data_IF_100436845224
#
_entry.id   IF_100436845224
#
_cell.length_a   1.000
_cell.length_b   1.000
_cell.length_c   1.000
_cell.angle_alpha   90.00
_cell.angle_beta   90.00
_cell.angle_gamma   90.00
#
_symmetry.space_group_name_H-M   'P 1'
#
loop_
_entity.id
_entity.type
_entity.pdbx_description
1 polymer ?
#
# COMPACT_ATOMS: atom_id res chain seq x y z
N UNK A 1 3.43 16.30 11.35
CA UNK A 1 2.78 15.38 11.48
C UNK A 1 2.98 14.77 12.66
N UNK A 2 1.98 14.23 13.48
CA UNK A 2 1.99 13.19 14.77
C UNK A 2 2.24 11.93 14.36
N UNK A 3 2.96 11.64 12.96
CA UNK A 3 3.46 10.44 13.05
C UNK A 3 4.59 11.03 12.06
N UNK A 4 5.78 10.15 12.04
CA UNK A 4 6.81 9.80 11.70
C UNK A 4 6.73 8.65 10.65
N UNK A 5 5.86 8.71 9.54
CA UNK A 5 5.37 8.22 8.80
C UNK A 5 5.19 8.85 7.27
N UNK A 6 6.56 9.42 6.78
CA UNK A 6 5.62 9.87 5.14
C UNK A 6 5.42 9.26 4.44
N UNK A 7 5.43 7.98 4.28
CA UNK A 7 4.75 7.23 3.15
C UNK A 7 3.34 7.07 3.84
N UNK A 8 2.64 7.11 4.69
CA UNK A 8 1.37 7.24 5.09
C UNK A 8 0.67 7.65 3.83
N UNK A 9 0.01 8.89 3.12
CA UNK A 9 -0.26 8.89 2.14
C UNK A 9 -0.24 8.13 0.76
N UNK A 10 1.01 8.17 0.34
CA UNK A 10 1.25 7.30 -0.76
C UNK A 10 0.77 5.79 -0.60
N UNK A 11 0.61 5.37 0.53
CA UNK A 11 -0.22 3.85 1.03
C UNK A 11 -1.29 4.27 0.51
N UNK A 12 -1.88 5.24 1.24
CA UNK A 12 -3.84 5.18 1.09
C UNK A 12 -3.93 5.49 -0.23
N UNK A 13 -3.60 6.56 -1.13
CA UNK A 13 -3.14 6.74 -3.02
C UNK A 13 -3.29 5.51 -3.05
N UNK A 14 -1.87 4.49 -2.85
CA UNK A 14 -1.68 2.80 -3.63
C UNK A 14 -3.01 2.53 -3.56
N UNK A 15 -3.44 2.18 -2.62
CA UNK A 15 -4.70 1.17 -1.80
C UNK A 15 -6.15 1.42 -2.47
N UNK A 16 -6.50 3.01 -3.07
CA UNK A 16 -7.84 3.61 -3.61
C UNK A 16 -7.51 3.59 -5.07
N UNK A 17 -6.34 3.97 -5.25
CA UNK A 17 -5.72 4.22 -6.67
C UNK A 17 -6.77 3.10 -7.41
N UNK A 18 -6.50 2.10 -7.31
CA UNK A 18 -6.97 0.56 -8.61
C UNK A 18 -8.27 0.60 -8.53
N UNK A 19 -8.86 0.22 -7.30
CA UNK A 19 -10.71 0.09 -7.51
C UNK A 19 -11.39 1.55 -7.74
N UNK A 20 -10.73 2.49 -7.31
CA UNK A 20 -11.51 3.73 -8.03
C UNK A 20 -11.73 4.03 -9.48
N UNK A 21 -10.22 3.77 -10.20
CA UNK A 21 -10.35 3.26 -11.26
C UNK A 21 -11.14 2.16 -12.13
N UNK A 22 -10.58 1.11 -11.45
CA UNK A 22 -11.94 -0.25 -11.63
C UNK A 22 -13.26 0.31 -11.95
N UNK A 23 -13.60 1.09 -10.88
CA UNK A 23 -14.80 1.11 -11.15
C UNK A 23 -15.51 2.45 -12.45
N UNK A 24 -14.47 3.27 -12.42
CA UNK A 24 -14.53 4.43 -13.27
C UNK A 24 -14.33 4.27 -14.84
N UNK A 25 -13.19 2.34 -14.73
CA UNK A 25 -13.65 2.31 -16.28
C UNK A 25 -14.64 0.84 -16.53
N UNK A 26 -15.24 0.26 -15.50
CA UNK A 26 -15.76 -0.75 -15.35
C UNK A 26 -15.54 -2.23 -15.26
N UNK A 27 -14.02 -1.63 -15.20
CA UNK A 27 -13.23 -3.60 -14.88
C UNK A 27 -13.68 -3.80 -13.54
N UNK A 28 -14.06 -5.43 -13.40
CA UNK A 28 -14.22 -5.82 -12.26
C UNK A 28 -13.39 -6.74 -11.88
N UNK A 29 -11.81 -6.73 -11.60
CA UNK A 29 -11.46 -7.37 -10.60
C UNK A 29 -9.69 -6.56 -10.69
N UNK A 30 -9.70 -6.47 -9.89
CA UNK A 30 -8.02 -5.46 -9.21
C UNK A 30 -7.24 -6.62 -8.35
N UNK A 31 -5.93 -6.85 -9.19
CA UNK A 31 -4.95 -8.00 -8.29
C UNK A 31 -3.91 -6.34 -7.60
N UNK A 32 -3.81 -6.57 -6.64
CA UNK A 32 -2.58 -5.43 -6.05
C UNK A 32 -1.49 -7.20 -6.09
N UNK A 33 -0.20 -7.02 -6.11
CA UNK A 33 0.88 -7.98 -6.22
C UNK A 33 1.36 -8.87 -5.00
N UNK A 34 1.45 -7.61 -3.96
CA UNK A 34 1.46 -7.86 -2.16
C UNK A 34 0.42 -9.00 -2.03
N UNK A 35 1.13 -9.92 -0.98
CA UNK A 35 0.45 -10.53 0.24
C UNK A 35 -0.22 -9.91 1.39
N UNK A 36 -1.29 -10.66 1.45
CA UNK A 36 -1.87 -9.93 2.74
C UNK A 36 -1.57 -9.94 4.19
N UNK A 37 -0.66 -11.16 4.46
CA UNK A 37 0.21 -11.32 5.76
C UNK A 37 1.57 -10.18 5.49
N UNK A 38 1.68 -10.03 4.50
CA UNK A 38 2.91 -8.70 4.89
C UNK A 38 2.58 -7.25 5.00
N UNK A 39 1.24 -7.15 5.88
CA UNK A 39 0.75 -6.33 6.43
C UNK A 39 0.18 -5.98 7.49
N UNK A 40 0.91 -7.18 8.02
CA UNK A 40 0.69 -7.47 9.62
C UNK A 40 -0.83 -7.52 10.12
N UNK A 41 -1.72 -8.08 9.05
CA UNK A 41 -3.39 -8.64 8.92
C UNK A 41 -3.48 -9.74 10.49
N UNK A 42 -4.30 -9.77 10.70
CA UNK A 42 -5.05 -11.23 11.60
C UNK A 42 -4.81 -11.87 10.72
N UNK A 43 -4.24 -12.94 11.86
CA UNK A 43 -3.96 -14.40 10.40
C UNK A 43 -5.24 -14.76 10.02
N UNK A 44 -6.29 -14.51 10.67
CA UNK A 44 -7.60 -14.93 9.80
C UNK A 44 -8.04 -14.53 8.53
N UNK A 45 -7.45 -13.07 8.06
CA UNK A 45 -7.48 -12.37 6.81
C UNK A 45 -6.63 -12.68 6.28
N UNK A 46 -5.25 -13.57 6.64
CA UNK A 46 -4.75 -14.05 5.14
C UNK A 46 -5.06 -15.25 4.57
N UNK A 47 -6.40 -15.86 5.47
CA UNK A 47 -6.85 -17.35 4.36
C UNK A 47 -7.60 -16.41 3.15
N UNK A 48 -8.08 -15.63 2.96
CA UNK A 48 -8.96 -14.71 1.88
C UNK A 48 -8.18 -14.25 0.95
N UNK A 49 -8.58 -14.45 -0.54
CA UNK A 49 -7.98 -14.16 -1.84
C UNK A 49 -8.43 -12.60 -1.58
N UNK A 50 -9.53 -12.13 -0.95
CA UNK A 50 -9.80 -11.11 -1.32
C UNK A 50 -9.84 -9.68 -0.09
N UNK A 51 -9.48 -8.56 -0.68
CA UNK A 51 -9.14 -7.15 0.25
C UNK A 51 -10.06 -7.21 1.04
N UNK A 52 -9.95 -6.97 2.14
CA UNK A 52 -11.34 -6.46 3.14
C UNK A 52 -11.68 -4.79 2.47
N UNK A 53 -12.94 -4.36 2.38
CA UNK A 53 -13.11 -3.12 1.74
C UNK A 53 -13.17 -2.00 3.01
N UNK A 54 -12.86 -2.34 4.44
CA UNK A 54 -12.14 -1.13 5.03
C UNK A 54 -10.93 -0.42 4.16
N UNK A 55 -10.31 -1.34 3.51
CA UNK A 55 -8.95 -0.57 3.22
C UNK A 55 -8.75 0.10 2.09
N UNK A 56 -10.29 -0.02 1.20
CA UNK A 56 -10.17 0.97 0.03
C UNK A 56 -11.63 1.61 -0.11
N UNK A 57 -12.28 1.95 0.99
CA UNK A 57 -13.62 2.12 1.20
C UNK A 57 -13.74 3.37 2.27
N UNK A 58 -14.47 4.37 2.19
CA UNK A 58 -14.65 4.71 4.04
C UNK A 58 -16.59 5.45 3.40
N UNK A 59 -16.73 5.52 4.44
CA UNK A 59 -18.51 6.24 4.51
C UNK A 59 -18.57 7.67 4.83
N UNK A 60 -17.58 8.10 5.76
CA UNK A 60 -17.56 9.52 5.82
C UNK A 60 -15.72 9.79 5.24
N UNK A 61 -15.82 10.41 4.01
CA UNK A 61 -14.45 11.13 4.01
C UNK A 61 -13.57 11.81 4.68
N UNK A 62 -14.31 12.41 5.61
CA UNK A 62 -14.23 13.79 6.65
C UNK A 62 -13.29 12.63 8.05
N UNK A 63 -13.59 11.35 8.27
CA UNK A 63 -13.07 10.16 8.64
C UNK A 63 -11.88 9.88 8.65
N UNK A 64 -11.22 9.84 7.24
CA UNK A 64 -10.27 8.95 6.71
C UNK A 64 -8.89 9.59 7.78
N UNK A 65 -8.14 8.76 8.33
CA UNK A 65 -6.78 9.21 9.05
C UNK A 65 -5.25 9.42 7.84
N UNK A 66 -5.09 10.52 8.07
CA UNK A 66 -3.74 10.98 7.55
C UNK A 66 -2.95 11.45 8.48
N UNK A 67 -1.87 10.75 8.39
CA UNK A 67 -0.43 11.39 9.37
C UNK A 67 -1.20 11.23 10.91
N UNK A 68 -2.22 10.32 11.03
CA UNK A 68 -2.46 10.54 12.83
C UNK A 68 -3.54 11.66 13.18
N UNK A 69 -3.78 12.35 12.05
CA UNK A 69 -5.50 13.08 11.84
C UNK A 69 -6.59 13.12 11.39
N UNK A 70 -7.15 13.09 11.68
CA UNK A 70 -8.59 12.62 10.67
C UNK A 70 -8.51 13.81 9.70
N UNK A 71 -8.90 13.81 8.35
CA UNK A 71 -9.02 15.11 7.70
C UNK A 71 -10.15 16.15 8.30
N UNK A 72 -11.07 15.61 8.99
CA UNK A 72 -12.15 17.00 9.73
C UNK A 72 -11.12 17.75 10.71
N UNK A 73 -10.07 17.19 11.03
CA UNK A 73 -9.16 17.38 12.24
C UNK A 73 -8.38 18.71 11.52
N UNK A 74 -7.64 17.92 10.09
CA UNK A 74 -6.79 18.67 9.64
C UNK A 74 -7.38 19.82 9.17
N UNK A 75 -8.57 19.98 8.41
CA UNK A 75 -9.25 21.14 7.81
C UNK A 75 -9.74 22.15 8.67
N UNK A 76 -9.88 21.70 10.15
CA UNK A 76 -10.10 22.16 11.05
C UNK A 76 -8.93 23.33 12.00
N UNK A 77 -7.73 22.46 11.77
CA UNK A 77 -6.79 23.55 11.84
C UNK A 77 -5.77 24.35 11.23
N UNK A 78 -6.16 24.35 9.92
CA UNK A 78 -5.55 24.85 8.56
C UNK A 78 -6.37 25.07 7.42
N UNK A 79 -5.37 25.72 6.50
CA UNK A 79 -6.57 26.53 5.32
C UNK A 79 -6.52 25.41 4.53
N UNK A 80 -6.79 23.71 4.92
CA UNK A 80 -6.59 22.59 3.76
C UNK A 80 -8.52 22.63 3.65
N UNK A 81 -8.99 22.38 2.45
CA UNK A 81 -10.18 21.79 1.99
C UNK A 81 -10.59 20.55 1.75
N UNK A 82 -11.86 20.02 1.73
CA UNK A 82 -11.64 19.18 1.72
C UNK A 82 -11.42 18.34 0.38
N UNK A 83 -11.19 19.52 -0.54
CA UNK A 83 -11.13 19.06 -2.12
C UNK A 83 -9.62 19.00 -2.11
N UNK A 84 -8.84 19.36 -1.19
CA UNK A 84 -7.56 18.75 -1.48
C UNK A 84 -6.85 17.70 -1.38
N UNK A 85 -7.77 17.11 -0.40
CA UNK A 85 -7.68 15.66 -0.23
C UNK A 85 -8.16 14.67 -1.04
N UNK A 86 -8.77 15.07 -2.22
CA UNK A 86 -9.16 13.90 -3.39
C UNK A 86 -8.46 12.49 -3.82
N UNK A 87 -7.29 12.99 -3.47
CA UNK A 87 -6.60 11.90 -4.34
C UNK A 87 -6.11 10.87 -2.79
N UNK A 88 -6.79 11.07 -1.63
CA UNK A 88 -6.68 10.34 -0.46
C UNK A 88 -8.25 9.45 -0.24
N UNK A 89 -9.19 10.14 -0.46
CA UNK A 89 -10.88 9.90 -0.53
C UNK A 89 -11.01 8.59 -1.06
N UNK A 90 -11.08 7.56 -0.88
CA UNK A 90 -11.53 6.44 -1.53
C UNK A 90 -13.17 6.40 -2.05
N UNK A 91 -13.50 5.96 -2.86
CA UNK A 91 -14.77 5.85 -3.13
C UNK A 91 -15.64 4.89 -2.04
N UNK A 92 -16.97 4.98 -1.49
CA UNK A 92 -17.76 4.50 -0.82
C UNK A 92 -18.15 2.90 -1.30
N UNK A 93 -18.40 2.24 -0.58
CA UNK A 93 -18.25 0.66 -0.39
C UNK A 93 -19.27 0.29 -1.54
N UNK A 94 -20.67 0.68 -1.17
CA UNK A 94 -22.02 0.80 -1.97
C UNK A 94 -21.46 0.78 -3.39
N UNK A 95 -20.53 2.01 -3.65
CA UNK A 95 -20.44 2.19 -5.36
C UNK A 95 -19.52 1.12 -5.80
N UNK A 96 -18.87 0.29 -5.12
CA UNK A 96 -17.96 0.15 -6.11
C UNK A 96 -18.33 -1.73 -5.49
N UNK A 97 -19.67 -1.88 -4.94
CA UNK A 97 -20.59 -3.11 -4.98
C UNK A 97 -21.43 -2.78 -6.25
N UNK A 98 -22.24 -1.78 -6.34
CA UNK A 98 -22.69 -1.80 -7.15
C UNK A 98 -22.11 -1.68 -8.96
N UNK A 99 -20.94 -1.57 -9.19
CA UNK A 99 -19.99 -1.83 -9.91
C UNK A 99 -19.47 -3.23 -10.18
N UNK A 100 -19.67 -4.10 -8.98
CA UNK A 100 -19.11 -5.39 -8.80
C UNK A 100 -17.93 -5.53 -9.08
N UNK A 101 -16.77 -4.37 -8.35
CA UNK A 101 -15.64 -4.67 -8.18
C UNK A 101 -14.63 -5.33 -7.17
N UNK A 102 -14.21 -5.97 -7.24
CA UNK A 102 -13.48 -7.28 -6.59
C UNK A 102 -11.93 -6.96 -6.65
N UNK A 103 -11.50 -6.82 -5.37
CA UNK A 103 -9.96 -6.09 -5.13
C UNK A 103 -9.38 -7.70 -4.71
N UNK A 104 -8.43 -8.31 -5.25
CA UNK A 104 -8.12 -9.69 -4.74
C UNK A 104 -6.30 -9.22 -4.40
N UNK A 105 -5.22 -10.27 -3.88
CA UNK A 105 -3.95 -10.36 -3.20
C UNK A 105 -3.29 -11.40 -4.33
N UNK A 106 -3.05 -10.85 -5.22
CA UNK A 106 -2.29 -11.78 -6.07
C UNK A 106 -1.17 -13.36 -5.63
N UNK A 107 -0.72 -12.73 -4.11
CA UNK A 107 0.03 -13.50 -3.89
C UNK A 107 -0.83 -14.67 -3.01
N UNK A 108 -1.98 -14.57 -3.01
CA UNK A 108 -2.50 -15.51 -2.60
C UNK A 108 -2.98 -16.69 -3.52
N UNK A 109 -2.62 -16.57 -4.64
CA UNK A 109 -2.95 -17.73 -6.01
C UNK A 109 -1.78 -18.04 -6.45
N UNK A 110 -0.35 -17.19 -5.93
CA UNK A 110 0.99 -17.39 -6.76
C UNK A 110 1.70 -17.69 -5.52
N UNK A 111 2.72 -18.27 -5.72
CA UNK A 111 3.90 -18.56 -4.66
C UNK A 111 4.94 -17.42 -5.08
N UNK A 112 4.95 -16.22 -4.55
CA UNK A 112 6.06 -15.28 -4.66
C UNK A 112 7.45 -15.88 -3.57
N UNK A 113 8.70 -15.89 -4.85
CA UNK A 113 9.87 -15.73 -3.93
C UNK A 113 10.30 -14.57 -4.80
N UNK A 114 11.16 -13.35 -3.78
CA UNK A 114 11.58 -12.49 -4.15
C UNK A 114 12.82 -12.62 -5.11
N UNK A 115 13.77 -13.85 -4.36
CA UNK A 115 14.97 -14.28 -4.68
C UNK A 115 14.96 -14.67 -6.06
N UNK A 116 13.76 -15.83 -6.46
CA UNK A 116 13.59 -16.08 -7.58
C UNK A 116 13.25 -15.31 -8.60
N UNK A 117 12.43 -14.29 -8.36
CA UNK A 117 11.86 -13.37 -8.97
C UNK A 117 13.70 -12.21 -9.41
N UNK A 118 14.22 -11.94 -8.85
CA UNK A 118 15.67 -11.24 -8.45
C UNK A 118 16.29 -12.09 -9.85
N UNK A 119 16.64 -13.23 -10.00
CA UNK A 119 17.34 -13.82 -10.40
C UNK A 119 16.72 -14.22 -12.11
N UNK A 120 14.86 -14.38 -11.89
CA UNK A 120 14.77 -14.14 -13.24
C UNK A 120 14.94 -12.71 -14.06
N UNK A 121 14.75 -11.76 -12.95
CA UNK A 121 14.81 -10.65 -13.85
C UNK A 121 16.29 -10.29 -14.13
N UNK A 122 17.18 -10.60 -13.35
CA UNK A 122 18.89 -10.03 -14.30
C UNK A 122 19.02 -10.65 -15.38
N UNK A 123 18.39 -12.25 -15.69
CA UNK A 123 18.95 -13.27 -16.67
C UNK A 123 17.81 -12.63 -17.72
N UNK A 124 16.48 -12.57 -18.04
CA UNK A 124 15.80 -11.95 -19.01
C UNK A 124 15.63 -10.56 -19.26
N UNK A 125 15.71 -9.53 -18.20
CA UNK A 125 15.61 -7.98 -18.36
C UNK A 125 16.29 -7.31 -18.55
N UNK A 126 17.85 -7.59 -18.10
CA UNK A 126 18.98 -6.94 -17.96
C UNK A 126 18.67 -5.80 -16.75
N UNK A 127 17.94 -6.54 -15.64
CA UNK A 127 18.01 -5.54 -14.71
C UNK A 127 19.38 -5.74 -14.16
N UNK A 128 19.84 -4.74 -12.76
CA UNK A 128 20.93 -4.84 -12.06
C UNK A 128 20.58 -4.35 -10.82
N UNK A 129 21.01 -5.01 -9.87
CA UNK A 129 21.17 -4.84 -8.06
C UNK A 129 21.68 -3.05 -8.30
N UNK A 130 22.10 -2.81 -6.95
CA UNK A 130 23.12 -1.91 -6.72
C UNK A 130 24.29 -2.71 -6.20
N UNK A 131 25.27 -1.70 -5.87
CA UNK A 131 26.98 -2.36 -5.56
C UNK A 131 26.69 -2.80 -4.44
N UNK A 132 25.76 -1.68 -3.65
CA UNK A 132 25.79 -1.82 -1.97
C UNK A 132 24.36 -2.48 -1.46
N UNK A 133 23.92 -2.74 -0.33
CA UNK A 133 22.69 -3.39 0.03
C UNK A 133 22.08 -1.87 0.16
N UNK A 134 20.56 -2.10 -0.17
CA UNK A 134 20.02 -1.26 0.31
C UNK A 134 20.18 -1.38 2.35
N UNK A 135 19.75 0.13 2.83
CA UNK A 135 20.05 0.60 4.49
C UNK A 135 18.58 -0.14 4.41
N UNK A 136 18.76 -1.00 5.82
CA UNK A 136 17.48 -1.50 6.84
C UNK A 136 17.02 -2.83 6.10
N UNK A 137 17.87 -3.21 4.85
CA UNK A 137 17.82 -4.44 4.06
C UNK A 137 18.99 -5.59 4.44
N UNK A 138 18.69 -6.88 3.95
CA UNK A 138 20.10 -7.17 3.48
C UNK A 138 20.37 -7.92 1.82
N UNK A 139 19.35 -7.44 1.45
CA UNK A 139 19.14 -7.26 -0.30
C UNK A 139 20.17 -6.01 -0.89
N UNK A 140 20.80 -6.68 -2.25
CA UNK A 140 20.91 -5.22 -3.02
C UNK A 140 19.85 -4.85 -4.17
N UNK A 141 18.99 -5.56 -4.26
CA UNK A 141 17.81 -5.15 -5.24
C UNK A 141 16.32 -4.72 -4.48
N UNK A 142 16.76 -4.49 -3.56
CA UNK A 142 15.52 -4.23 -2.26
C UNK A 142 15.31 -2.44 -2.56
N UNK A 143 14.18 -1.64 -3.10
CA UNK A 143 13.55 -0.51 -3.49
C UNK A 143 15.13 0.70 -3.79
N UNK A 144 15.45 -0.17 -4.97
CA UNK A 144 16.53 0.84 -5.45
C UNK A 144 16.53 1.93 -6.17
N UNK A 145 14.96 2.09 -6.46
CA UNK A 145 14.35 3.43 -7.53
C UNK A 145 13.65 4.40 -6.22
N UNK A 146 14.11 4.08 -5.04
CA UNK A 146 13.64 5.27 -4.27
C UNK A 146 14.03 5.48 -2.57
N UNK A 147 14.93 5.97 -2.92
CA UNK A 147 15.78 7.03 -1.32
C UNK A 147 14.89 6.86 0.03
N UNK A 148 13.68 7.21 -0.12
CA UNK A 148 13.10 7.28 0.80
C UNK A 148 12.23 6.10 1.70
N UNK A 149 12.05 5.15 1.13
CA UNK A 149 11.25 3.74 1.81
C UNK A 149 12.54 3.60 2.69
N UNK A 150 14.30 3.76 2.62
CA UNK A 150 14.97 3.72 3.68
C UNK A 150 14.33 4.25 5.08
N UNK A 151 13.87 5.65 4.95
CA UNK A 151 12.71 5.90 6.18
C UNK A 151 11.66 4.94 6.57
N UNK A 152 10.82 4.37 5.48
CA UNK A 152 10.11 3.28 5.70
C UNK A 152 10.84 2.38 7.11
N UNK A 153 12.02 1.54 6.35
CA UNK A 153 13.00 0.53 7.09
C UNK A 153 12.94 1.42 8.36
N UNK A 154 13.37 2.48 8.67
CA UNK A 154 13.72 2.92 9.94
C UNK A 154 12.87 2.92 10.71
N UNK A 155 11.83 3.29 10.27
CA UNK A 155 10.40 3.83 11.06
C UNK A 155 9.34 2.22 11.22
N UNK A 156 9.73 1.30 10.64
CA UNK A 156 9.62 0.02 10.90
C UNK A 156 10.11 -0.71 12.10
N UNK A 157 11.77 -0.69 11.72
CA UNK A 157 12.20 -1.00 12.97
C UNK A 157 12.35 -0.14 14.25
N UNK A 158 12.06 0.74 14.14
CA UNK A 158 11.53 1.69 15.63
C UNK A 158 10.90 1.63 16.03
N UNK A 159 9.37 1.12 15.21
CA UNK A 159 7.78 0.96 15.44
C UNK A 159 7.71 -0.69 16.02
N UNK A 160 8.58 -1.62 15.28
CA UNK A 160 8.29 -2.95 15.61
C UNK A 160 9.23 -3.72 16.33
N UNK A 161 10.68 -3.01 15.77
CA UNK A 161 11.77 -4.17 16.17
C UNK A 161 12.30 -4.92 15.35
N UNK A 162 11.59 -4.92 13.96
CA UNK A 162 11.88 -5.76 12.98
C UNK A 162 12.36 -5.04 11.82
N UNK A 163 13.73 -5.49 11.70
CA UNK A 163 14.41 -4.96 10.18
C UNK A 163 13.76 -6.31 9.35
N UNK A 164 13.43 -5.28 7.66
CA UNK A 164 12.93 -6.12 6.43
C UNK A 164 14.09 -7.21 6.00
N UNK A 165 13.90 -8.82 6.79
CA UNK A 165 15.25 -9.62 6.42
C UNK A 165 15.04 -9.88 4.92
N UNK A 166 14.80 -9.37 3.52
CA UNK A 166 14.90 -9.98 2.27
C UNK A 166 15.70 -8.79 1.57
#
# INVERSE_FOLDING_TARGET
TNLLHPFQPFIVGQRIIGPMMAAKFNVKLVFYGENQAEYGNNVDENYTPTMDKKFFSVDDPMDIMLGGKSIRNIISETDFKLNDFKPYVPPKAEYLESKGVEVHYLGYYLPWDPQECYYYATENTGFQSNSERTEGTYSKYSSIDDKIDMFHYLTTLVTFGIGRAT
#
